data_IF_163575281984
#
_entry.id   IF_163575281984
#
_cell.length_a   1.000
_cell.length_b   1.000
_cell.length_c   1.000
_cell.angle_alpha   90.00
_cell.angle_beta   90.00
_cell.angle_gamma   90.00
#
_symmetry.space_group_name_H-M   'P 1'
#
loop_
_entity.id
_entity.type
_entity.pdbx_description
1 polymer ?
#
# COMPACT_ATOMS: atom_id res chain seq x y z
N UNK A 1 17.62 36.74 -32.69
CA UNK A 1 16.59 36.00 -31.50
C UNK A 1 17.88 35.09 -32.07
N UNK A 2 18.65 34.57 -30.97
CA UNK A 2 19.73 32.96 -30.99
C UNK A 2 18.98 31.85 -30.53
N UNK A 3 19.22 30.65 -31.73
CA UNK A 3 18.62 29.78 -31.26
C UNK A 3 19.32 28.93 -30.11
N UNK A 4 20.30 29.29 -29.46
CA UNK A 4 20.81 29.19 -28.41
C UNK A 4 20.10 29.11 -27.13
N UNK A 5 19.49 30.79 -27.36
CA UNK A 5 18.54 31.12 -26.08
C UNK A 5 17.06 30.42 -25.80
N UNK A 6 16.73 30.11 -27.04
CA UNK A 6 15.24 29.05 -27.06
C UNK A 6 16.03 27.55 -26.25
N UNK A 7 16.91 26.99 -26.67
CA UNK A 7 17.26 25.54 -25.81
C UNK A 7 17.46 25.83 -24.62
N UNK A 8 17.87 27.29 -24.16
CA UNK A 8 18.13 27.24 -22.93
C UNK A 8 17.00 27.76 -21.74
N UNK A 9 15.71 28.02 -22.08
CA UNK A 9 14.87 28.10 -22.08
C UNK A 9 13.90 26.65 -21.86
N UNK A 10 13.77 26.01 -23.08
CA UNK A 10 13.18 24.13 -23.05
C UNK A 10 13.94 23.60 -21.88
N UNK A 11 15.29 24.15 -21.39
CA UNK A 11 15.70 23.34 -20.40
C UNK A 11 15.68 23.55 -19.21
N UNK A 12 15.39 24.89 -18.89
CA UNK A 12 14.28 24.97 -17.57
C UNK A 12 13.49 24.30 -17.34
N UNK A 13 12.24 24.35 -18.06
CA UNK A 13 11.51 23.46 -17.81
C UNK A 13 11.27 21.75 -17.30
N UNK A 14 12.05 21.79 -17.47
CA UNK A 14 12.14 19.81 -16.64
C UNK A 14 12.84 20.63 -15.72
N UNK A 15 12.50 21.02 -14.88
CA UNK A 15 12.45 20.85 -13.18
C UNK A 15 11.56 19.40 -12.85
N UNK A 16 12.09 18.19 -12.48
CA UNK A 16 11.87 17.00 -12.09
C UNK A 16 11.47 17.35 -10.59
N UNK A 17 10.22 17.47 -10.60
CA UNK A 17 9.34 17.59 -8.81
C UNK A 17 10.02 16.39 -8.38
N UNK A 18 11.06 16.28 -7.99
CA UNK A 18 11.55 15.45 -7.23
C UNK A 18 10.23 14.68 -6.36
N UNK A 19 9.45 14.31 -6.63
CA UNK A 19 8.83 13.18 -5.53
C UNK A 19 9.66 12.21 -4.75
N UNK A 20 9.62 12.63 -3.34
CA UNK A 20 10.13 11.90 -2.47
C UNK A 20 9.59 10.42 -2.44
N UNK A 21 9.84 9.98 -3.38
CA UNK A 21 8.60 8.58 -2.97
C UNK A 21 9.35 7.66 -2.12
N UNK A 22 8.19 7.26 -1.15
CA UNK A 22 8.33 6.38 0.09
C UNK A 22 8.45 4.97 -0.95
N UNK A 23 9.72 4.48 -0.90
CA UNK A 23 9.93 2.90 -1.58
C UNK A 23 10.84 2.08 -0.45
N UNK A 24 10.30 1.03 -0.49
CA UNK A 24 10.94 0.14 0.35
C UNK A 24 11.26 -1.02 -0.14
N UNK A 25 12.20 -2.23 0.01
CA UNK A 25 12.55 -3.27 -0.06
C UNK A 25 12.06 -3.96 0.76
N UNK A 26 11.39 -5.32 0.55
CA UNK A 26 11.00 -6.49 1.57
C UNK A 26 11.64 -7.67 0.84
N UNK A 27 11.19 -8.89 1.70
CA UNK A 27 12.01 -10.04 1.38
C UNK A 27 10.83 -10.98 0.15
N UNK A 28 9.73 -9.91 -0.28
CA UNK A 28 8.53 -10.63 -1.48
C UNK A 28 8.77 -9.53 -2.04
N UNK A 29 9.55 -8.66 -2.45
CA UNK A 29 9.63 -7.61 -3.58
C UNK A 29 9.47 -6.40 -3.12
N UNK A 30 9.45 -4.64 -4.00
CA UNK A 30 9.85 -3.86 -3.43
C UNK A 30 8.20 -3.50 -3.12
N UNK A 31 8.30 -2.07 -2.50
CA UNK A 31 6.73 -1.36 -2.21
C UNK A 31 6.92 -0.16 -2.16
N UNK A 32 6.07 0.64 -2.83
CA UNK A 32 5.69 2.13 -2.84
C UNK A 32 4.62 2.72 -1.63
N UNK A 33 5.01 3.33 -0.68
CA UNK A 33 3.89 3.71 0.26
C UNK A 33 3.56 5.17 -0.10
N UNK A 34 2.74 5.75 1.71
CA UNK A 34 2.10 6.78 1.25
C UNK A 34 2.69 7.50 2.77
N UNK A 35 2.58 8.94 2.27
CA UNK A 35 2.76 9.61 3.55
C UNK A 35 0.75 9.54 4.13
N UNK A 36 0.78 9.17 5.49
CA UNK A 36 -0.51 9.51 6.28
C UNK A 36 -0.01 10.38 7.36
N UNK A 37 -1.14 11.51 7.82
CA UNK A 37 -0.74 12.47 8.70
C UNK A 37 -2.39 11.38 9.96
N UNK A 38 -1.45 11.18 10.75
CA UNK A 38 -1.97 10.37 11.79
C UNK A 38 -3.01 11.60 12.64
N UNK A 39 -3.86 11.25 13.63
CA UNK A 39 -4.97 11.97 14.23
C UNK A 39 -3.83 12.96 15.47
N UNK A 40 -3.02 12.68 15.50
CA UNK A 40 -2.51 13.89 16.49
C UNK A 40 -1.71 14.93 15.19
N UNK A 41 -1.52 15.23 13.95
CA UNK A 41 -1.34 15.64 13.22
C UNK A 41 0.19 15.26 12.77
N UNK A 42 0.99 13.85 13.18
CA UNK A 42 1.97 13.75 12.80
C UNK A 42 2.23 13.30 11.76
N UNK A 43 3.20 13.13 10.80
CA UNK A 43 3.12 12.62 9.62
C UNK A 43 4.04 11.09 9.88
N UNK A 44 3.42 10.24 9.20
CA UNK A 44 4.34 8.64 9.63
C UNK A 44 4.27 8.52 8.01
N UNK A 45 5.13 7.51 7.89
CA UNK A 45 5.15 6.39 6.37
C UNK A 45 4.29 5.16 6.54
N UNK A 46 3.54 5.41 5.98
CA UNK A 46 2.26 4.26 5.50
C UNK A 46 2.40 3.36 4.57
N UNK A 47 2.22 1.97 4.77
CA UNK A 47 2.69 0.96 3.50
C UNK A 47 0.96 0.38 3.78
N UNK A 48 -0.16 0.21 3.11
CA UNK A 48 -1.14 -0.99 2.95
C UNK A 48 -1.10 -1.89 2.33
N UNK A 49 -2.10 -2.65 2.71
CA UNK A 49 -2.63 -3.99 1.48
C UNK A 49 -1.04 -5.08 1.24
N UNK A 50 -0.37 -4.90 2.09
CA UNK A 50 0.80 -6.00 1.83
C UNK A 50 0.55 -7.48 1.73
N UNK A 51 0.40 -8.18 1.21
CA UNK A 51 0.38 -9.74 1.45
C UNK A 51 1.16 -10.26 1.95
N UNK A 52 1.33 -10.75 3.09
CA UNK A 52 1.69 -11.63 3.79
C UNK A 52 1.91 -13.37 3.71
N UNK A 53 0.47 -13.48 3.05
CA UNK A 53 0.65 -14.78 3.08
C UNK A 53 -0.10 -15.70 1.38
N UNK A 54 0.43 -16.48 1.15
CA UNK A 54 -1.25 -16.82 -0.03
C UNK A 54 -2.36 -16.60 0.07
N UNK A 55 -3.04 -16.73 -0.75
CA UNK A 55 -4.53 -16.17 -0.55
C UNK A 55 -5.46 -17.96 0.12
N UNK A 56 -6.13 -17.53 1.37
CA UNK A 56 -6.08 -19.27 2.12
C UNK A 56 -7.68 -19.43 0.96
N UNK A 57 -7.90 -19.79 -0.19
CA UNK A 57 -8.92 -19.97 -1.26
C UNK A 57 -8.57 -21.53 -1.67
N UNK A 58 -10.26 -22.14 -2.05
CA UNK A 58 -9.96 -23.08 -2.62
C UNK A 58 -9.42 -24.53 -1.32
N UNK A 59 -8.60 -25.11 -1.53
CA UNK A 59 -7.64 -26.60 -1.42
C UNK A 59 -6.79 -25.53 0.23
N UNK A 60 -6.69 -24.02 -0.06
CA UNK A 60 -6.14 -23.66 1.15
C UNK A 60 -6.67 -23.08 2.29
N UNK A 61 -8.24 -23.35 1.72
CA UNK A 61 -9.11 -23.08 3.04
C UNK A 61 -8.74 -24.08 4.31
N UNK A 62 -8.96 -23.38 5.60
CA UNK A 62 -8.64 -23.84 6.85
C UNK A 62 -7.40 -24.74 7.17
N UNK A 63 -6.24 -23.97 6.24
CA UNK A 63 -5.01 -24.78 6.13
C UNK A 63 -4.19 -23.68 6.80
N UNK A 64 -2.75 -24.21 7.04
CA UNK A 64 -2.40 -23.63 7.43
C UNK A 64 -1.55 -22.10 6.46
N UNK A 65 -1.33 -21.18 6.72
CA UNK A 65 -1.63 -20.07 5.91
C UNK A 65 0.17 -20.41 5.35
N UNK A 66 0.05 -20.65 3.84
CA UNK A 66 1.71 -20.36 3.05
C UNK A 66 2.33 -19.01 2.78
N UNK A 67 3.19 -19.08 2.73
CA UNK A 67 4.51 -18.13 2.26
C UNK A 67 3.93 -17.11 0.84
N UNK A 68 3.79 -15.84 1.02
CA UNK A 68 3.56 -15.15 0.28
C UNK A 68 4.41 -15.47 -1.29
N UNK A 69 4.23 -15.21 -1.78
CA UNK A 69 4.86 -15.18 -3.52
C UNK A 69 5.84 -14.04 -3.69
N UNK A 70 7.08 -14.06 -4.39
CA UNK A 70 7.41 -12.81 -4.66
C UNK A 70 7.31 -11.94 -5.90
N UNK A 71 6.49 -10.60 -5.76
CA UNK A 71 6.32 -10.03 -7.23
C UNK A 71 7.35 -9.08 -7.64
N UNK A 72 7.26 -9.10 -9.00
CA UNK A 72 7.95 -8.08 -9.56
C UNK A 72 7.69 -7.06 -9.90
N UNK A 73 8.96 -5.82 -10.00
CA UNK A 73 9.33 -4.47 -9.83
C UNK A 73 8.37 -3.78 -8.19
N UNK A 74 7.73 -2.37 -8.36
CA UNK A 74 7.42 -1.67 -7.91
C UNK A 74 5.86 -2.41 -7.11
N UNK A 75 5.22 -2.58 -6.04
CA UNK A 75 4.05 -2.74 -5.94
C UNK A 75 3.70 -1.87 -4.86
N UNK A 76 1.71 -0.78 -5.48
CA UNK A 76 1.68 0.01 -4.78
C UNK A 76 0.94 -0.46 -3.56
N UNK A 77 1.67 0.12 -2.21
CA UNK A 77 0.88 0.04 -1.50
C UNK A 77 -0.19 1.06 -0.14
N UNK A 78 -0.94 1.58 -1.13
CA UNK A 78 -1.83 2.93 -0.87
C UNK A 78 -2.89 2.33 0.02
N UNK A 79 -3.78 1.27 -0.40
CA UNK A 79 -5.10 1.25 -0.13
C UNK A 79 -4.77 -0.38 1.29
N UNK A 80 -5.87 -0.05 1.96
CA UNK A 80 -5.97 -1.18 2.27
C UNK A 80 -6.49 -2.89 1.97
N UNK A 81 -6.03 -3.75 2.18
CA UNK A 81 -5.97 -5.28 1.53
C UNK A 81 -7.62 -5.46 2.25
N UNK A 82 -8.44 -6.42 1.71
CA UNK A 82 -9.69 -6.66 2.26
C UNK A 82 -9.84 -7.22 3.60
N UNK A 83 -10.82 -7.08 3.67
CA UNK A 83 -11.19 -7.52 6.05
C UNK A 83 -11.86 -8.85 5.23
N UNK A 84 -11.42 -9.88 5.92
CA UNK A 84 -11.66 -11.46 6.65
C UNK A 84 -13.25 -11.47 6.64
N UNK A 85 -13.82 -12.65 5.84
CA UNK A 85 -15.15 -12.76 5.97
C UNK A 85 -15.38 -12.84 7.26
N UNK A 86 -16.42 -11.80 7.74
CA UNK A 86 -16.91 -11.98 9.36
C UNK A 86 -18.51 -11.32 9.14
N UNK A 87 -19.41 -11.48 10.04
CA UNK A 87 -21.01 -10.93 10.42
C UNK A 87 -20.25 -9.36 11.25
N UNK A 88 -20.22 -8.48 10.65
CA UNK A 88 -20.56 -7.57 11.15
C UNK A 88 -21.32 -7.07 12.73
N UNK A 89 -20.55 -6.89 14.14
CA UNK A 89 -21.19 -6.53 15.09
C UNK A 89 -21.28 -4.69 15.49
N UNK A 90 -22.44 -4.39 15.10
CA UNK A 90 -22.90 -3.44 14.96
C UNK A 90 -24.04 -3.46 16.23
N UNK A 91 -24.05 -2.27 16.72
CA UNK A 91 -24.89 -1.66 18.24
C UNK A 91 -25.77 -0.76 17.73
N UNK A 92 -27.27 -0.43 17.87
CA UNK A 92 -28.09 -1.53 17.45
C UNK A 92 -27.87 -2.19 16.41
N UNK A 93 -27.83 -3.72 16.05
CA UNK A 93 -27.68 -4.93 14.87
C UNK A 93 -28.77 -4.36 13.93
N UNK A 94 -28.15 -3.67 13.26
CA UNK A 94 -28.85 -3.20 11.87
C UNK A 94 -28.25 -3.86 10.70
N UNK A 95 -27.33 -5.18 10.50
CA UNK A 95 -27.01 -5.35 9.49
C UNK A 95 -26.48 -6.60 9.96
N UNK A 96 -27.09 -8.42 9.66
CA UNK A 96 -26.77 -9.54 10.25
C UNK A 96 -26.33 -10.01 8.65
N UNK A 97 -25.66 -9.31 7.56
CA UNK A 97 -25.08 -9.88 5.98
C UNK A 97 -23.68 -10.02 6.29
N UNK A 98 -23.58 -11.37 5.95
CA UNK A 98 -21.73 -11.65 6.20
C UNK A 98 -21.06 -10.27 5.34
N UNK A 99 -19.92 -9.78 5.28
CA UNK A 99 -19.35 -9.07 4.61
C UNK A 99 -17.49 -9.80 5.05
N UNK A 100 -16.90 -8.81 3.97
CA UNK A 100 -15.37 -9.26 3.44
C UNK A 100 -15.14 -10.34 2.45
N UNK A 101 -13.67 -10.27 2.28
CA UNK A 101 -13.56 -11.76 1.58
C UNK A 101 -12.84 -12.34 1.80
N UNK A 102 -12.18 -14.14 1.52
CA UNK A 102 -11.19 -14.98 2.24
C UNK A 102 -10.04 -14.47 1.58
N UNK A 103 -9.89 -13.60 0.54
CA UNK A 103 -8.02 -12.83 -0.20
C UNK A 103 -8.50 -12.10 0.99
N UNK A 104 -7.96 -12.10 2.54
CA UNK A 104 -7.74 -11.09 3.11
C UNK A 104 -6.45 -10.66 3.79
N UNK A 105 -5.65 -11.50 3.46
CA UNK A 105 -4.05 -12.14 4.78
C UNK A 105 -3.01 -11.05 4.10
N UNK A 106 -3.35 -9.73 4.62
CA UNK A 106 -3.09 -8.61 4.07
C UNK A 106 -2.60 -7.71 5.66
N UNK A 107 -1.38 -7.03 6.20
CA UNK A 107 -0.75 -6.39 6.21
C UNK A 107 -1.00 -4.64 6.38
N UNK A 108 -0.82 -4.10 7.45
CA UNK A 108 -0.88 -2.31 7.18
C UNK A 108 0.71 -1.89 8.13
N UNK A 109 1.51 -1.20 7.47
CA UNK A 109 2.24 -0.56 8.38
C UNK A 109 2.97 0.65 8.42
N UNK A 110 3.06 1.09 9.65
CA UNK A 110 3.16 2.38 9.84
C UNK A 110 4.47 2.59 10.42
N UNK A 111 6.07 3.80 10.25
CA UNK A 111 6.61 4.17 10.80
C UNK A 111 6.22 6.02 10.79
N UNK A 112 7.24 6.33 12.08
CA UNK A 112 7.39 8.10 12.11
C UNK A 112 8.63 8.17 10.70
N UNK A 113 7.92 9.16 10.11
CA UNK A 113 9.34 9.75 9.50
C UNK A 113 10.62 10.17 9.84
N UNK A 114 10.48 10.82 11.23
CA UNK A 114 11.79 11.29 11.53
C UNK A 114 12.42 10.10 12.75
N UNK A 115 13.29 9.05 12.05
CA UNK A 115 14.49 8.62 12.65
C UNK A 115 15.71 9.14 12.45
#
# INVERSE_FOLDING_TARGET
>A
MNLLSLIIEWSLLLQFAQCSQLIVNTTCGTLIGIEFTSRNGSIVAAFHGIPFAKPPLGELRFQDPQPSEAWPGVREAYNFGSVCVQIPIVYPPVNTTKMGNEDCLYLSVYTPKNT
#
